data_IF_361726933501
#
_entry.id   IF_361726933501
#
_cell.length_a   1.000
_cell.length_b   1.000
_cell.length_c   1.000
_cell.angle_alpha   90.00
_cell.angle_beta   90.00
_cell.angle_gamma   90.00
#
_symmetry.space_group_name_H-M   'P 1'
#
loop_
_entity.id
_entity.type
_entity.pdbx_description
1 polymer ?
#
# COMPACT_ATOMS: atom_id res chain seq x y z
N UNK A 1 -3.58 -0.03 -28.13
CA UNK A 1 -3.27 0.07 -27.14
C UNK A 1 -3.40 -0.82 -25.79
N UNK A 2 -2.24 -1.29 -24.93
CA UNK A 2 -2.74 -2.11 -23.63
C UNK A 2 -2.23 -0.77 -22.38
N UNK A 3 -3.28 -0.79 -21.72
CA UNK A 3 -2.71 -0.13 -20.26
C UNK A 3 -2.59 -1.06 -19.32
N UNK A 4 -1.23 -0.75 -18.58
CA UNK A 4 -0.73 -1.62 -17.44
C UNK A 4 -1.47 -0.91 -16.08
N UNK A 5 -2.74 -1.71 -15.61
CA UNK A 5 -2.96 -1.17 -14.16
C UNK A 5 -2.42 -1.67 -13.01
N UNK A 6 -1.23 -1.25 -11.98
CA UNK A 6 -1.09 -1.71 -10.90
C UNK A 6 -1.91 -1.23 -9.78
N UNK A 7 -2.37 -2.52 -8.98
CA UNK A 7 -3.28 -2.57 -7.72
C UNK A 7 -2.95 -2.84 -7.12
N UNK A 8 -2.31 -2.38 -5.54
CA UNK A 8 -1.58 -1.70 -4.01
C UNK A 8 -2.42 -2.27 -2.90
N UNK A 9 -1.84 -2.86 -2.42
CA UNK A 9 -3.41 -3.02 -0.83
C UNK A 9 -1.79 -2.18 -0.33
N UNK A 10 -2.67 -1.43 0.73
CA UNK A 10 -1.87 -1.06 2.39
C UNK A 10 -1.29 -2.01 2.84
N UNK A 11 -0.12 -1.43 3.80
CA UNK A 11 0.26 -2.37 4.44
C UNK A 11 -0.28 -2.75 5.96
N UNK A 12 0.04 -3.59 6.63
CA UNK A 12 -0.03 -3.51 8.33
C UNK A 12 -0.92 -3.08 9.36
N UNK A 13 -1.87 -2.82 9.66
CA UNK A 13 -2.22 -1.95 10.64
C UNK A 13 -2.74 -2.48 11.64
N UNK A 14 -2.40 -1.35 13.03
CA UNK A 14 -2.97 -1.57 14.46
C UNK A 14 -4.37 -2.82 14.73
N UNK A 15 -5.45 -2.06 13.85
CA UNK A 15 -6.37 -3.33 14.08
C UNK A 15 -6.43 -4.41 13.30
N UNK A 16 -5.35 -4.80 12.46
CA UNK A 16 -4.58 -5.93 11.71
C UNK A 16 -4.13 -7.17 12.92
N UNK A 17 -3.57 -6.45 13.62
CA UNK A 17 -2.91 -6.96 14.56
C UNK A 17 -3.70 -7.70 16.08
N UNK A 18 -4.48 -6.53 16.43
CA UNK A 18 -5.52 -6.80 17.20
C UNK A 18 -6.39 -8.00 16.95
N UNK A 19 -6.83 -8.00 15.32
CA UNK A 19 -7.79 -9.36 14.62
C UNK A 19 -9.24 -8.37 14.64
N UNK A 20 -9.17 -7.25 14.60
CA UNK A 20 -10.23 -6.24 14.71
C UNK A 20 -10.98 -6.09 12.99
N UNK A 21 -12.49 -6.11 12.54
CA UNK A 21 -12.39 -5.64 11.36
C UNK A 21 -12.65 -4.22 11.51
N UNK A 22 -11.52 -3.76 10.20
CA UNK A 22 -11.38 -2.19 10.54
C UNK A 22 -12.52 -1.32 9.83
N UNK A 23 -13.57 -2.00 8.71
CA UNK A 23 -14.76 -1.04 8.12
C UNK A 23 -13.96 0.20 8.17
N UNK A 24 -14.98 1.65 8.18
CA UNK A 24 -14.30 2.66 7.68
C UNK A 24 -13.75 3.45 8.87
N UNK A 25 -12.75 3.07 9.17
CA UNK A 25 -11.93 3.76 10.56
C UNK A 25 -10.72 3.50 10.00
N UNK A 26 -9.69 4.48 10.37
CA UNK A 26 -8.44 5.25 10.11
C UNK A 26 -7.47 4.54 11.56
N UNK A 27 -7.52 3.50 11.24
CA UNK A 27 -6.32 2.61 12.09
C UNK A 27 -5.06 3.03 11.69
N UNK A 28 -4.07 3.31 12.44
CA UNK A 28 -2.97 3.58 11.54
C UNK A 28 -1.90 2.48 11.01
N UNK A 29 -0.91 2.52 10.50
CA UNK A 29 -0.26 1.31 9.90
C UNK A 29 0.91 1.63 11.02
N UNK A 30 1.15 0.19 11.51
CA UNK A 30 2.28 0.03 12.10
C UNK A 30 3.77 0.28 11.40
N UNK A 31 4.52 0.09 12.45
CA UNK A 31 6.26 0.19 11.65
C UNK A 31 6.44 -0.97 10.92
N UNK A 32 5.83 -2.15 10.66
CA UNK A 32 5.86 -3.44 9.72
C UNK A 32 5.27 -2.82 8.49
N UNK A 33 3.78 -2.35 8.58
CA UNK A 33 3.00 -1.48 7.72
C UNK A 33 3.97 -0.37 6.67
N UNK A 34 4.26 0.45 7.52
CA UNK A 34 5.37 1.13 6.77
C UNK A 34 6.64 0.45 6.22
N UNK A 35 7.01 0.04 6.50
CA UNK A 35 8.35 -0.83 5.97
C UNK A 35 7.45 -1.32 4.72
N UNK A 36 6.81 -2.41 4.87
CA UNK A 36 5.80 -2.68 3.58
C UNK A 36 5.93 -2.01 2.58
N UNK A 37 5.35 -0.55 2.93
CA UNK A 37 4.77 0.32 1.71
C UNK A 37 6.66 0.60 0.86
N UNK A 38 7.31 1.04 1.89
CA UNK A 38 8.73 1.24 1.55
C UNK A 38 9.27 0.18 0.72
N UNK A 39 9.58 -0.92 1.02
CA UNK A 39 10.09 -2.08 -0.18
C UNK A 39 9.19 -1.97 -1.22
N UNK A 40 8.00 -1.48 -1.39
CA UNK A 40 7.01 -2.01 -2.25
C UNK A 40 7.76 -0.56 -3.19
N UNK A 41 7.94 0.61 -2.47
CA UNK A 41 8.39 2.00 -3.42
C UNK A 41 9.92 1.19 -4.10
N UNK A 42 10.90 0.60 -3.22
CA UNK A 42 12.36 -0.42 -3.61
C UNK A 42 11.59 -0.97 -4.78
N UNK A 43 10.88 -1.43 -5.15
CA UNK A 43 10.75 -2.90 -5.74
C UNK A 43 10.52 -2.19 -7.25
N UNK A 44 9.48 -0.86 -6.96
CA UNK A 44 8.99 0.08 -8.61
C UNK A 44 10.00 0.84 -8.93
N UNK A 45 11.42 1.11 -7.86
CA UNK A 45 12.46 1.88 -8.22
C UNK A 45 13.17 0.89 -9.26
N UNK A 46 13.41 -0.17 -8.75
CA UNK A 46 14.48 -1.37 -9.16
C UNK A 46 13.90 -2.05 -10.34
N UNK A 47 13.07 -1.97 -10.39
CA UNK A 47 12.05 -2.46 -11.77
C UNK A 47 11.35 -1.51 -13.11
N UNK A 48 12.36 -0.19 -12.57
CA UNK A 48 12.09 0.73 -13.52
C UNK A 48 10.78 0.89 -13.64
N UNK A 49 9.77 1.03 -12.78
CA UNK A 49 8.06 1.40 -13.09
C UNK A 49 8.16 2.46 -12.75
N UNK A 50 7.45 3.67 -13.82
CA UNK A 50 6.83 4.86 -13.69
C UNK A 50 5.05 4.52 -13.71
N UNK A 51 4.70 5.49 -13.41
CA UNK A 51 3.26 6.08 -13.65
C UNK A 51 2.93 7.07 -14.00
N UNK A 52 1.88 7.55 -14.69
CA UNK A 52 1.30 8.72 -15.52
C UNK A 52 0.35 9.24 -14.33
N UNK A 53 -0.47 8.73 -14.04
CA UNK A 53 -0.98 8.62 -12.72
C UNK A 53 -1.41 7.67 -11.40
N UNK A 54 -1.78 8.12 -10.34
CA UNK A 54 -1.58 7.67 -9.05
C UNK A 54 -2.99 7.93 -8.77
N UNK A 55 -3.57 6.72 -7.98
CA UNK A 55 -5.16 6.85 -6.90
C UNK A 55 -4.76 6.10 -5.82
N UNK A 56 -5.50 6.78 -4.78
CA UNK A 56 -5.86 5.99 -3.48
C UNK A 56 -7.13 5.80 -2.95
N UNK A 57 -7.13 5.31 -1.92
CA UNK A 57 -8.45 5.45 -0.52
C UNK A 57 -8.56 6.87 -0.09
N UNK A 58 -9.54 7.62 -0.10
CA UNK A 58 -9.45 8.54 0.98
C UNK A 58 -9.09 8.62 2.46
#
# INVERSE_FOLDING_TARGET
>A
MATKLYLMRHGETLFNTQGRVLGACDSPLTDLGIQQALLAKDYFNENSIWFDSVYSST
#
